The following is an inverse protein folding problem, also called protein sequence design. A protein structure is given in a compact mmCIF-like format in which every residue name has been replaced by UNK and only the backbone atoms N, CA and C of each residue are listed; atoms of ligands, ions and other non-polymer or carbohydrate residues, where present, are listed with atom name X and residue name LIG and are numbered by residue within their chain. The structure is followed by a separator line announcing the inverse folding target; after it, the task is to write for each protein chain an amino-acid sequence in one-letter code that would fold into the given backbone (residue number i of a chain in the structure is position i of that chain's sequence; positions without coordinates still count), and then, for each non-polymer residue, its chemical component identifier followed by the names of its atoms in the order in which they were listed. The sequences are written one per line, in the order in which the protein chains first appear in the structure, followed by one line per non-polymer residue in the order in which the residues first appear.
data_IF_691783984220
#
_entry.id   IF_691783984220
#
_cell.length_a   1.000
_cell.length_b   1.000
_cell.length_c   1.000
_cell.angle_alpha   90.00
_cell.angle_beta   90.00
_cell.angle_gamma   90.00
#
_symmetry.space_group_name_H-M   'P 1'
#
loop_
_entity.id
_entity.type
_entity.pdbx_description
1 polymer ?
#
# COMPACT_ATOMS: atom_id res chain seq x y z
N UNK A 1 -18.33 -49.28 -55.65
CA UNK A 1 -18.65 -48.19 -55.08
C UNK A 1 -18.71 -48.57 -53.79
N UNK A 2 -17.92 -48.57 -52.89
CA UNK A 2 -18.12 -48.93 -51.26
C UNK A 2 -17.44 -47.50 -50.57
N UNK A 3 -18.46 -47.91 -49.66
CA UNK A 3 -18.83 -46.72 -48.30
C UNK A 3 -17.86 -46.44 -47.97
N UNK A 4 -17.20 -45.01 -47.74
CA UNK A 4 -16.39 -44.76 -46.28
C UNK A 4 -17.38 -43.59 -45.42
N UNK A 5 -17.51 -43.68 -44.33
CA UNK A 5 -17.84 -43.00 -43.13
C UNK A 5 -16.76 -41.93 -42.96
N UNK A 6 -16.88 -40.18 -43.30
CA UNK A 6 -16.22 -39.69 -42.62
C UNK A 6 -16.62 -39.40 -41.17
N UNK A 7 -16.23 -39.84 -40.07
CA UNK A 7 -16.63 -39.70 -38.50
C UNK A 7 -15.40 -38.11 -38.64
N UNK A 8 -16.66 -37.66 -38.13
CA UNK A 8 -16.55 -36.41 -37.75
C UNK A 8 -15.95 -36.27 -36.53
N UNK A 9 -14.36 -36.56 -35.96
CA UNK A 9 -14.41 -36.28 -34.62
C UNK A 9 -14.90 -35.45 -33.99
N UNK A 10 -15.19 -35.72 -32.05
CA UNK A 10 -15.65 -35.12 -31.57
C UNK A 10 -14.43 -34.13 -30.73
N UNK A 11 -15.32 -32.89 -31.46
CA UNK A 11 -14.45 -31.12 -30.83
C UNK A 11 -14.39 -32.07 -29.04
N UNK A 12 -13.08 -32.11 -28.53
CA UNK A 12 -13.17 -32.13 -27.15
C UNK A 12 -13.39 -30.56 -26.33
N UNK A 13 -14.61 -30.59 -25.90
CA UNK A 13 -14.58 -29.93 -25.08
C UNK A 13 -13.59 -29.32 -23.68
N UNK A 14 -12.73 -30.47 -22.76
CA UNK A 14 -11.92 -30.34 -22.41
C UNK A 14 -10.47 -29.28 -22.54
N UNK A 15 -11.08 -27.93 -23.15
CA UNK A 15 -10.06 -26.71 -23.25
C UNK A 15 -10.19 -25.78 -21.99
N UNK A 16 -8.76 -26.62 -20.86
CA UNK A 16 -8.39 -26.09 -19.73
C UNK A 16 -8.12 -24.93 -20.22
N UNK A 17 -8.91 -23.73 -19.54
CA UNK A 17 -8.67 -22.31 -19.44
C UNK A 17 -7.30 -22.56 -18.67
N UNK A 18 -6.27 -22.02 -19.54
CA UNK A 18 -4.80 -22.37 -18.85
C UNK A 18 -5.12 -21.03 -18.14
N UNK A 19 -4.66 -20.69 -16.97
CA UNK A 19 -3.99 -20.02 -15.92
C UNK A 19 -3.07 -19.00 -17.29
N UNK A 20 -3.09 -17.57 -17.44
CA UNK A 20 -1.95 -17.19 -18.30
C UNK A 20 -0.92 -17.17 -17.50
N UNK A 21 -0.56 -17.92 -17.03
CA UNK A 21 0.48 -18.06 -15.83
C UNK A 21 1.04 -19.67 -16.06
N UNK A 22 1.95 -19.89 -16.82
CA UNK A 22 2.35 -21.46 -16.71
C UNK A 22 2.97 -22.11 -15.32
N UNK A 23 3.40 -22.93 -15.58
CA UNK A 23 4.13 -23.86 -14.04
C UNK A 23 4.84 -23.06 -13.26
N UNK A 24 5.96 -22.27 -14.05
CA UNK A 24 6.70 -21.65 -12.70
C UNK A 24 6.15 -20.15 -12.19
N UNK A 25 5.02 -19.56 -12.55
CA UNK A 25 4.57 -18.29 -12.46
C UNK A 25 3.19 -19.02 -10.97
N UNK A 26 2.99 -20.23 -11.03
CA UNK A 26 2.10 -20.74 -9.66
C UNK A 26 2.70 -20.40 -8.66
N UNK A 27 4.39 -21.02 -8.64
CA UNK A 27 5.48 -20.95 -7.52
C UNK A 27 5.62 -19.33 -6.57
N UNK A 28 5.56 -18.64 -7.87
CA UNK A 28 5.90 -16.92 -7.93
C UNK A 28 4.70 -16.30 -6.83
N UNK A 29 3.30 -17.18 -8.02
CA UNK A 29 2.03 -16.15 -6.84
C UNK A 29 1.91 -16.69 -5.60
N UNK A 30 2.63 -18.44 -5.36
CA UNK A 30 1.99 -18.88 -3.95
C UNK A 30 2.98 -17.98 -2.98
N UNK A 31 4.76 -17.45 -3.38
CA UNK A 31 5.28 -16.88 -2.98
C UNK A 31 4.93 -15.46 -2.61
N UNK A 32 4.01 -15.11 -3.61
CA UNK A 32 3.75 -13.57 -3.28
C UNK A 32 2.80 -13.24 -2.36
N UNK A 33 1.62 -14.42 -2.41
CA UNK A 33 0.75 -14.28 -1.22
C UNK A 33 1.30 -14.61 -0.01
N UNK A 34 2.49 -15.37 0.42
CA UNK A 34 3.07 -15.91 1.59
C UNK A 34 4.11 -14.61 1.67
N UNK A 35 4.38 -13.71 1.16
CA UNK A 35 5.03 -12.00 1.19
C UNK A 35 4.24 -11.38 1.91
N UNK A 36 2.79 -11.46 1.00
CA UNK A 36 1.85 -10.99 1.82
C UNK A 36 1.47 -10.46 3.09
N UNK A 37 0.91 -12.39 3.01
CA UNK A 37 0.52 -12.52 5.00
C UNK A 37 1.63 -12.61 5.76
N UNK A 38 2.57 -11.98 5.62
CA UNK A 38 4.12 -12.06 6.30
C UNK A 38 3.57 -10.34 6.30
N UNK A 39 3.32 -9.17 5.56
CA UNK A 39 3.33 -8.25 5.78
C UNK A 39 2.05 -7.69 6.38
N UNK A 40 0.80 -8.26 6.57
CA UNK A 40 -0.66 -8.39 7.05
C UNK A 40 0.13 -8.75 8.49
N UNK A 41 0.90 -9.76 8.77
CA UNK A 41 1.21 -9.76 10.12
C UNK A 41 1.78 -8.90 11.00
N UNK A 42 2.87 -8.13 10.35
CA UNK A 42 3.57 -7.58 10.78
C UNK A 42 2.89 -6.11 10.98
N UNK A 43 1.81 -6.06 9.61
CA UNK A 43 0.33 -4.86 10.47
C UNK A 43 0.05 -4.83 11.64
N UNK A 44 -0.81 -5.84 11.75
CA UNK A 44 -1.44 -6.56 12.76
C UNK A 44 -0.56 -6.21 14.67
N UNK A 45 0.38 -7.18 13.96
CA UNK A 45 1.44 -7.05 15.15
C UNK A 45 1.84 -4.93 15.70
N UNK A 46 1.83 -4.39 15.05
CA UNK A 46 2.17 -2.83 15.02
C UNK A 46 0.75 -2.46 15.63
N UNK A 47 -0.29 -2.57 14.88
CA UNK A 47 -1.46 -2.34 15.60
C UNK A 47 -1.73 -2.18 17.25
N UNK A 48 -1.36 -3.97 17.52
CA UNK A 48 -1.48 -4.45 18.88
C UNK A 48 -0.38 -3.91 19.66
N UNK A 49 0.70 -3.33 19.02
CA UNK A 49 1.57 -2.91 19.95
C UNK A 49 1.37 -1.63 20.26
N UNK A 50 2.09 -1.29 21.68
CA UNK A 50 2.36 0.09 22.45
C UNK A 50 3.07 0.70 21.36
N UNK A 51 3.97 0.56 20.48
CA UNK A 51 4.21 1.73 19.18
C UNK A 51 3.15 1.46 18.39
N UNK A 52 1.66 1.11 18.30
CA UNK A 52 0.43 1.50 17.12
C UNK A 52 0.24 3.24 17.30
N UNK A 53 -0.20 3.98 16.05
CA UNK A 53 -0.71 5.20 16.21
C UNK A 53 -1.30 5.47 17.48
N UNK A 54 -2.51 4.81 17.57
CA UNK A 54 -3.65 4.65 18.75
C UNK A 54 -2.90 4.64 19.76
N UNK A 55 -2.22 3.78 20.19
CA UNK A 55 -1.64 3.39 21.89
C UNK A 55 -0.67 4.70 21.86
N UNK A 56 0.16 5.47 20.94
CA UNK A 56 0.52 6.49 21.42
C UNK A 56 -0.48 7.82 20.96
N UNK A 57 -0.97 7.52 20.53
CA UNK A 57 -1.93 8.96 20.22
C UNK A 57 -2.77 8.93 21.90
N UNK A 58 -2.72 8.02 22.78
CA UNK A 58 -3.46 8.03 23.90
C UNK A 58 -2.23 8.37 25.22
N UNK A 59 -1.17 8.31 25.11
CA UNK A 59 -0.12 8.58 25.51
C UNK A 59 -0.04 9.78 25.96
N UNK A 60 -0.70 10.48 26.14
CA UNK A 60 -0.34 12.37 26.66
C UNK A 60 -0.55 12.35 28.12
N UNK A 61 0.77 13.20 28.61
CA UNK A 61 1.07 13.70 29.90
C UNK A 61 0.32 15.00 29.81
N UNK A 62 -0.38 15.73 30.86
CA UNK A 62 -0.69 17.20 31.11
C UNK A 62 0.58 17.89 31.47
N UNK A 63 0.93 18.91 31.09
CA UNK A 63 1.76 20.08 31.61
C UNK A 63 1.94 19.92 33.38
N UNK A 64 0.51 20.02 34.00
CA UNK A 64 0.78 20.39 34.96
C UNK A 64 1.12 18.75 35.97
N UNK A 65 1.83 17.77 35.44
CA UNK A 65 2.16 16.64 36.26
C UNK A 65 3.48 16.35 36.05
N UNK A 66 4.24 17.63 35.38
CA UNK A 66 5.77 17.77 34.87
C UNK A 66 6.09 19.04 36.63
N UNK A 67 5.20 19.42 36.96
CA UNK A 67 4.89 20.38 38.65
C UNK A 67 4.95 21.96 37.74
N UNK A 68 3.69 22.26 37.22
CA UNK A 68 3.72 22.92 36.41
C UNK A 68 3.73 24.44 36.71
N UNK A 69 5.10 25.15 38.10
CA UNK A 69 5.29 26.17 38.73
C UNK A 69 6.50 26.57 38.01
N UNK A 70 7.53 25.08 37.56
CA UNK A 70 8.74 25.44 37.28
C UNK A 70 8.67 25.46 36.04
N UNK A 71 9.98 26.30 35.91
CA UNK A 71 9.67 26.98 34.15
C UNK A 71 10.57 25.50 33.38
N UNK A 72 11.76 24.58 34.32
CA UNK A 72 12.21 23.54 33.91
C UNK A 72 11.16 22.07 33.14
N UNK A 73 9.75 22.63 34.07
CA UNK A 73 9.19 21.61 33.44
C UNK A 73 8.74 21.84 32.78
N UNK A 74 8.40 22.95 31.78
CA UNK A 74 8.00 23.53 30.35
C UNK A 74 8.58 22.97 29.30
N UNK A 75 10.05 23.09 29.51
CA UNK A 75 10.77 22.18 28.81
C UNK A 75 10.79 21.05 28.69
N UNK A 76 10.77 20.26 29.59
CA UNK A 76 10.58 18.85 29.67
C UNK A 76 9.22 18.44 29.02
N UNK A 77 8.20 18.93 29.06
CA UNK A 77 6.86 18.86 28.37
C UNK A 77 7.02 18.98 26.99
N UNK A 78 8.01 19.85 26.98
CA UNK A 78 8.10 19.79 25.13
C UNK A 78 8.61 18.83 24.85
N UNK A 79 9.38 18.77 25.15
CA UNK A 79 10.36 17.82 24.71
C UNK A 79 9.55 16.26 24.46
N UNK A 80 8.92 16.28 25.70
CA UNK A 80 8.14 14.85 25.70
C UNK A 80 7.03 14.73 24.37
N UNK A 81 6.57 16.15 24.10
CA UNK A 81 5.36 16.06 23.08
C UNK A 81 5.90 15.93 21.34
N UNK A 82 7.22 16.72 21.31
CA UNK A 82 8.17 16.65 20.22
C UNK A 82 8.55 14.86 19.88
N UNK A 83 8.93 14.04 20.99
CA UNK A 83 9.12 13.07 20.96
C UNK A 83 8.21 12.06 20.19
N UNK A 84 6.44 12.59 21.39
CA UNK A 84 5.75 11.82 20.94
C UNK A 84 5.04 11.98 19.58
N UNK A 85 4.60 13.60 19.33
CA UNK A 85 4.33 13.23 18.03
C UNK A 85 5.18 13.01 16.78
N UNK A 86 6.57 12.75 16.94
CA UNK A 86 7.80 11.83 15.99
C UNK A 86 7.56 10.80 15.81
N UNK A 87 7.21 9.98 16.73
CA UNK A 87 6.93 8.48 17.21
C UNK A 87 5.44 8.01 16.44
N UNK A 88 4.22 8.62 16.92
CA UNK A 88 3.10 8.72 16.08
C UNK A 88 3.22 9.18 14.60
N UNK A 89 4.43 9.84 14.21
CA UNK A 89 4.34 10.14 12.70
C UNK A 89 4.91 8.82 11.68
N UNK A 90 6.22 8.55 12.97
CA UNK A 90 6.88 7.67 11.89
C UNK A 90 5.77 6.21 12.15
N UNK A 91 5.34 5.91 13.14
CA UNK A 91 4.27 4.37 13.21
C UNK A 91 3.17 4.36 12.21
N UNK A 92 2.88 5.98 11.73
CA UNK A 92 1.77 5.85 10.52
C UNK A 92 2.43 5.34 9.01
N UNK A 93 3.51 6.50 9.18
CA UNK A 93 4.39 6.24 7.87
C UNK A 93 4.69 4.67 7.43
N UNK A 94 5.27 3.43 8.91
CA UNK A 94 5.49 2.89 8.49
C UNK A 94 4.34 1.57 8.15
N UNK A 95 3.00 1.94 9.15
CA UNK A 95 1.64 1.02 8.90
C UNK A 95 1.60 1.10 7.50
N UNK A 96 1.63 2.91 6.94
CA UNK A 96 1.39 2.98 5.35
C UNK A 96 2.05 2.06 4.59
N UNK A 97 3.59 2.38 4.20
CA UNK A 97 4.37 1.32 3.19
C UNK A 97 3.95 -0.03 3.44
N UNK A 98 4.00 -0.85 4.89
CA UNK A 98 3.56 -1.55 4.66
C UNK A 98 1.99 -2.06 4.05
N UNK A 99 1.11 -1.15 4.23
CA UNK A 99 -0.23 -1.68 3.60
C UNK A 99 -0.35 -1.43 1.98
N UNK A 100 0.82 -0.56 1.74
CA UNK A 100 1.38 -0.58 0.17
C UNK A 100 1.74 -1.72 -0.37
N UNK A 101 2.70 -2.18 0.30
CA UNK A 101 4.00 -2.95 -0.09
C UNK A 101 2.48 -4.63 -0.31
N UNK A 102 1.53 -4.77 0.61
CA UNK A 102 0.84 -5.80 0.90
C UNK A 102 -0.75 -5.73 -0.60
N UNK A 103 -0.17 -4.36 -0.88
CA UNK A 103 -1.64 -4.44 -1.70
C UNK A 103 -0.97 -4.33 -3.30
N UNK A 104 0.38 -3.93 -3.18
CA UNK A 104 1.56 -3.82 -4.74
C UNK A 104 1.55 -5.57 -4.86
N UNK A 105 1.37 -6.33 -3.78
CA UNK A 105 2.20 -7.73 -3.71
C UNK A 105 0.81 -8.50 -4.32
N UNK A 106 -0.56 -7.88 -4.06
CA UNK A 106 -1.89 -8.44 -4.78
C UNK A 106 -1.99 -7.83 -5.83
N UNK A 107 -1.89 -6.85 -6.25
CA UNK A 107 -1.28 -6.61 -7.48
C UNK A 107 -0.75 -7.07 -8.44
N UNK A 108 0.47 -7.84 -8.19
CA UNK A 108 1.30 -8.09 -8.66
C UNK A 108 0.63 -9.86 -8.60
N UNK A 109 0.03 -10.72 -8.21
CA UNK A 109 -1.05 -11.98 -8.15
C UNK A 109 -1.89 -11.67 -9.01
N UNK A 110 -3.09 -10.84 -8.64
CA UNK A 110 -3.68 -10.80 -9.52
C UNK A 110 -3.90 -10.25 -10.44
N UNK A 111 -3.30 -9.26 -10.95
CA UNK A 111 -3.24 -8.37 -11.63
C UNK A 111 -4.32 -6.92 -10.91
N UNK A 112 -4.04 -5.88 -11.89
CA UNK A 112 -4.75 -4.67 -11.39
C UNK A 112 -6.20 -4.94 -11.43
N UNK A 113 -7.23 -6.08 -12.21
CA UNK A 113 -8.53 -5.99 -12.61
C UNK A 113 -9.06 -6.73 -11.27
N UNK A 114 -8.51 -7.74 -10.99
CA UNK A 114 -8.38 -8.58 -10.00
C UNK A 114 -8.34 -8.02 -8.44
N UNK A 115 -8.41 -6.92 -8.43
CA UNK A 115 -7.92 -6.26 -6.84
C UNK A 115 -9.33 -5.72 -6.59
N UNK A 116 -9.64 -5.44 -5.49
CA UNK A 116 -11.53 -4.76 -5.61
C UNK A 116 -10.67 -3.40 -5.04
N UNK A 117 -11.89 -2.56 -5.10
CA UNK A 117 -12.18 -1.27 -5.86
C UNK A 117 -11.46 -0.65 -4.33
N UNK A 118 -11.86 -1.03 -2.78
CA UNK A 118 -11.08 -0.72 -1.77
C UNK A 118 -10.01 -0.76 -1.83
N UNK A 119 -9.23 -1.67 -1.85
CA UNK A 119 -7.97 -2.04 -1.76
C UNK A 119 -7.17 -0.34 -2.80
N UNK A 120 -7.24 -0.69 -4.14
CA UNK A 120 -7.44 0.51 -5.12
C UNK A 120 -7.90 1.80 -4.62
N UNK A 121 -8.61 2.02 -3.52
CA UNK A 121 -8.96 3.62 -2.89
C UNK A 121 -8.10 3.45 -1.87
N UNK A 122 -7.56 2.27 -1.42
CA UNK A 122 -6.44 2.72 -0.10
C UNK A 122 -5.51 2.94 -0.15
N UNK A 123 -4.74 2.25 -1.71
CA UNK A 123 -3.26 2.67 -2.50
C UNK A 123 -3.26 4.11 -2.55
N UNK A 124 -4.80 4.77 -3.39
CA UNK A 124 -4.42 5.78 -3.48
C UNK A 124 -4.58 6.98 -2.30
N UNK A 125 -5.28 6.75 -0.92
CA UNK A 125 -4.82 7.49 -0.29
C UNK A 125 -3.78 7.67 0.29
N UNK A 126 -2.82 5.96 0.55
CA UNK A 126 -1.79 6.40 1.10
C UNK A 126 -0.39 6.76 -0.05
N UNK A 127 -1.00 6.91 -1.10
CA UNK A 127 -0.20 7.33 -2.04
C UNK A 127 -0.56 9.57 -1.85
N UNK A 128 -1.91 9.45 -1.48
CA UNK A 128 -1.69 11.17 -1.50
C UNK A 128 -1.33 11.57 -0.05
N UNK A 129 -1.33 10.52 0.91
CA UNK A 129 -0.46 10.70 2.18
C UNK A 129 0.81 11.01 2.32
N UNK A 130 1.73 10.29 1.43
CA UNK A 130 2.69 10.29 1.29
C UNK A 130 3.27 11.30 0.44
N UNK A 131 2.59 11.67 -0.44
CA UNK A 131 2.88 12.97 -1.36
C UNK A 131 2.82 14.22 -0.23
N UNK A 132 1.77 14.11 1.00
CA UNK A 132 1.60 15.38 1.72
C UNK A 132 2.75 15.38 2.84
N UNK A 133 3.44 13.86 2.93
CA UNK A 133 4.64 13.84 4.16
C UNK A 133 6.18 14.27 3.57
N UNK A 134 6.24 13.75 2.21
CA UNK A 134 7.12 13.59 1.35
C UNK A 134 7.83 14.86 0.77
N UNK A 135 9.10 15.75 1.35
CA UNK A 135 9.53 16.98 0.41
C UNK A 135 10.54 16.21 -0.16
N UNK A 136 10.90 16.16 -1.77
CA UNK A 136 11.47 16.07 -2.49
C UNK A 136 12.95 16.97 -2.09
N UNK A 137 13.75 15.80 -1.93
CA UNK A 137 14.96 15.99 -1.29
C UNK A 137 15.73 16.87 -2.05
N UNK A 138 15.79 17.16 -3.72
CA UNK A 138 16.25 18.07 -3.90
C UNK A 138 15.95 19.50 -4.29
N UNK A 139 14.64 19.58 -4.51
CA UNK A 139 14.04 20.82 -4.37
C UNK A 139 12.97 21.53 -2.96
N UNK A 140 13.11 20.55 -1.95
CA UNK A 140 12.52 20.80 -0.72
C UNK A 140 10.62 20.82 -1.10
N UNK A 141 10.28 20.74 -2.40
CA UNK A 141 9.02 20.76 -2.09
C UNK A 141 8.28 20.04 -2.22
N UNK A 142 6.41 20.04 -1.55
CA UNK A 142 5.47 18.56 -1.47
C UNK A 142 5.62 18.39 -3.04
N UNK A 143 5.94 16.75 -2.83
CA UNK A 143 5.57 15.90 -4.38
C UNK A 143 4.61 16.17 -5.44
N UNK A 144 4.23 17.10 -6.32
CA UNK A 144 2.75 17.56 -6.85
C UNK A 144 2.71 16.21 -7.78
N UNK A 145 1.34 15.41 -7.30
CA UNK A 145 0.87 14.58 -8.09
C UNK A 145 0.47 14.66 -9.22
N UNK A 146 1.44 13.51 -9.39
CA UNK A 146 1.03 13.17 -10.92
C UNK A 146 -0.35 12.97 -11.42
N UNK A 147 -0.71 13.50 -11.99
CA UNK A 147 -2.32 13.81 -12.76
C UNK A 147 -2.46 14.86 -13.59
N UNK A 148 -2.14 14.69 -14.71
CA UNK A 148 -3.07 15.00 -15.74
C UNK A 148 -3.11 14.36 -17.23
N UNK A 149 -3.75 13.75 -17.66
CA UNK A 149 -4.00 13.45 -19.03
C UNK A 149 -4.20 14.68 -20.16
N UNK A 150 -3.28 14.95 -20.73
CA UNK A 150 -3.86 16.56 -21.64
C UNK A 150 -3.32 16.31 -22.81
N UNK A 151 -4.27 15.76 -23.51
CA UNK A 151 -4.60 15.33 -25.39
C UNK A 151 -3.89 16.69 -25.80
N UNK A 152 -2.22 16.37 -26.63
CA UNK A 152 -2.32 17.39 -27.66
C UNK A 152 -2.57 16.16 -29.45
N UNK A 153 -4.05 16.53 -29.59
CA UNK A 153 -3.68 16.63 -31.16
C UNK A 153 -2.82 16.91 -31.84
N UNK A 154 -2.65 15.87 -32.69
CA UNK A 154 -2.11 16.77 -34.66
C UNK A 154 -2.08 18.43 -34.62
N UNK A 155 -0.97 18.46 -35.28
CA UNK A 155 -0.71 20.21 -35.47
C UNK A 155 -0.81 19.79 -37.09
N UNK A 156 -1.46 20.49 -37.50
CA UNK A 156 -1.61 20.86 -38.71
C UNK A 156 -1.17 22.27 -38.70
N UNK A 157 -0.88 22.87 -40.09
CA UNK A 157 -0.24 24.18 -40.93
C UNK A 157 -0.53 25.51 -40.07
N UNK A 158 0.35 25.96 -40.24
CA UNK A 158 0.39 27.44 -41.31
C UNK A 158 1.71 27.53 -42.26
#
# INVERSE_FOLDING_TARGET
MSYGEDAVEPLDPGGSVQSPFGKGMAKEAETLAKFKSRIDKVLSDLEKSPASKKTIDEQTITRAAYGGSIDSAGDLSKLYDDVHEKLKNWSKIFGDQLEAMGITALIAEKGIDGVDAEQRRRLQEIQAEAAKNYRDPETGQPAAGSGDGGNHTKQKAY
#
